data_IF_323442328928
#
_entry.id   IF_323442328928
#
_cell.length_a   1.000
_cell.length_b   1.000
_cell.length_c   1.000
_cell.angle_alpha   90.00
_cell.angle_beta   90.00
_cell.angle_gamma   90.00
#
_symmetry.space_group_name_H-M   'P 1'
#
loop_
_entity.id
_entity.type
_entity.pdbx_description
1 polymer ?
#
# COMPACT_ATOMS: atom_id res chain seq x y z
N UNK A 1 12.28 1.21 -6.65
CA UNK A 1 11.90 0.21 -5.76
C UNK A 1 12.80 -1.01 -6.33
N UNK A 2 13.84 -1.70 -5.53
CA UNK A 2 14.39 -2.80 -6.45
C UNK A 2 14.10 -4.39 -6.49
N UNK A 3 13.40 -4.22 -5.65
CA UNK A 3 11.88 -5.23 -5.13
C UNK A 3 11.27 -4.86 -5.56
N UNK A 4 9.34 -5.35 -5.94
CA UNK A 4 8.26 -5.16 -6.26
C UNK A 4 7.57 -6.30 -5.90
N UNK A 5 7.85 -7.16 -5.54
CA UNK A 5 6.98 -8.78 -4.16
C UNK A 5 7.71 -8.83 -3.13
N UNK A 6 6.55 -8.73 -2.12
CA UNK A 6 6.27 -8.41 -0.63
C UNK A 6 5.61 -9.59 -0.16
N UNK A 7 5.89 -9.88 0.68
CA UNK A 7 5.20 -11.13 1.63
C UNK A 7 5.05 -9.95 3.33
N UNK A 8 3.05 -9.88 2.94
CA UNK A 8 2.96 -9.00 4.21
C UNK A 8 2.34 -10.04 4.94
N UNK A 9 2.10 -9.67 6.48
CA UNK A 9 1.44 -10.90 7.18
C UNK A 9 -0.02 -10.22 7.11
N UNK A 10 -1.80 -10.86 7.45
CA UNK A 10 -2.53 -10.69 6.45
C UNK A 10 -3.26 -9.95 7.97
N UNK A 11 -3.37 -10.30 8.65
CA UNK A 11 -3.68 -9.48 10.01
C UNK A 11 -3.28 -8.09 10.30
N UNK A 12 -2.22 -7.44 9.87
CA UNK A 12 -1.88 -6.40 9.62
C UNK A 12 -3.30 -5.13 8.95
N UNK A 13 -2.62 -4.09 9.76
CA UNK A 13 -3.52 -3.19 8.51
C UNK A 13 -2.58 -2.46 7.69
N UNK A 14 -3.23 -1.98 7.13
CA UNK A 14 -2.27 -1.41 5.57
C UNK A 14 -1.92 -0.02 6.11
N UNK A 15 -2.03 0.81 7.61
CA UNK A 15 -1.11 1.37 7.77
C UNK A 15 0.47 1.36 8.09
N UNK A 16 0.08 -0.53 8.34
CA UNK A 16 1.90 -1.01 7.99
C UNK A 16 2.67 -1.04 6.87
N UNK A 17 1.84 -1.35 5.88
CA UNK A 17 2.11 -1.21 4.30
C UNK A 17 3.06 0.26 3.71
N UNK A 18 1.99 1.32 4.62
CA UNK A 18 2.49 2.75 4.34
C UNK A 18 3.83 2.98 5.05
N UNK A 19 4.20 2.52 6.16
CA UNK A 19 5.10 2.58 7.20
C UNK A 19 6.16 1.86 6.38
N UNK A 20 6.24 0.37 5.87
CA UNK A 20 7.13 -0.27 5.44
C UNK A 20 7.75 0.55 3.74
N UNK A 21 6.41 0.70 3.20
CA UNK A 21 6.81 1.65 1.85
C UNK A 21 7.74 2.90 2.29
N UNK A 22 7.32 3.59 3.21
CA UNK A 22 8.22 4.90 3.90
C UNK A 22 9.49 4.50 3.88
N UNK A 23 9.78 3.37 4.52
CA UNK A 23 11.15 3.44 4.79
C UNK A 23 12.27 2.64 3.78
N UNK A 24 11.39 1.66 2.88
CA UNK A 24 11.87 1.01 1.82
C UNK A 24 12.46 2.30 0.30
N UNK A 25 11.53 3.59 0.56
CA UNK A 25 11.69 4.60 0.33
C UNK A 25 12.81 5.46 0.88
N UNK A 26 13.39 5.22 1.87
CA UNK A 26 13.89 6.18 2.59
C UNK A 26 13.02 7.81 2.85
N UNK A 27 11.79 7.89 2.98
CA UNK A 27 11.13 9.00 3.00
C UNK A 27 11.13 9.25 4.16
N UNK A 28 10.93 10.36 4.54
CA UNK A 28 10.66 11.06 5.92
C UNK A 28 8.86 11.24 6.61
N UNK A 29 8.89 11.29 7.39
CA UNK A 29 7.16 11.56 7.63
C UNK A 29 6.54 12.59 7.33
N UNK A 30 7.23 13.88 6.84
CA UNK A 30 6.72 14.81 5.94
C UNK A 30 6.45 14.79 4.61
N UNK A 31 7.29 13.50 3.96
CA UNK A 31 7.58 13.28 2.48
C UNK A 31 5.73 13.08 1.89
N UNK A 32 4.98 13.68 1.12
CA UNK A 32 4.23 13.16 0.57
C UNK A 32 4.14 11.78 0.27
N UNK A 33 2.95 10.92 0.64
CA UNK A 33 2.56 9.70 0.24
C UNK A 33 1.41 9.08 -0.20
N UNK A 34 1.24 8.78 -0.96
CA UNK A 34 -0.49 8.37 -1.48
C UNK A 34 0.19 7.02 -1.81
N UNK A 35 -1.32 6.15 -1.78
CA UNK A 35 -0.97 4.76 -2.23
C UNK A 35 -2.51 4.43 -2.47
N UNK A 36 -2.06 3.81 -3.56
CA UNK A 36 -3.48 3.22 -3.83
C UNK A 36 -3.77 1.54 -4.42
N UNK A 37 -4.88 1.18 -4.39
CA UNK A 37 -5.16 -0.16 -4.91
C UNK A 37 -5.73 -0.43 -6.20
N UNK A 38 -5.21 -1.13 -7.14
CA UNK A 38 -5.17 -1.52 -8.58
C UNK A 38 -5.24 -0.27 -9.39
N UNK A 39 -4.64 0.72 -9.06
CA UNK A 39 -4.90 2.20 -9.23
C UNK A 39 -5.85 2.75 -9.52
N UNK A 40 -6.94 2.77 -8.36
CA UNK A 40 -8.45 3.16 -8.68
C UNK A 40 -8.69 3.97 -7.30
N UNK A 41 -8.19 3.13 -6.30
CA UNK A 41 -8.62 4.24 -4.70
C UNK A 41 -7.56 3.88 -3.59
N UNK A 42 -7.92 4.63 -2.45
CA UNK A 42 -7.09 4.47 -1.66
C UNK A 42 -7.26 4.24 -0.63
N UNK A 43 -6.77 2.66 0.02
CA UNK A 43 -7.56 2.39 1.41
C UNK A 43 -7.36 3.22 2.75
N UNK A 44 -8.15 2.71 3.40
CA UNK A 44 -8.08 3.04 5.08
C UNK A 44 -6.79 2.76 5.54
N UNK A 45 -6.36 3.45 6.25
CA UNK A 45 -5.15 3.28 7.00
C UNK A 45 -5.17 2.00 7.99
N UNK A 46 -6.99 1.56 8.23
CA UNK A 46 -6.90 0.74 9.84
C UNK A 46 -7.92 -0.24 8.82
N UNK A 47 -7.55 -0.55 7.80
CA UNK A 47 -8.16 -1.95 6.58
C UNK A 47 -7.19 -2.50 7.16
N UNK A 48 -7.49 -3.84 6.85
CA UNK A 48 -6.72 -5.08 7.16
C UNK A 48 -6.35 -5.55 5.54
N UNK A 49 -4.56 -5.84 5.93
CA UNK A 49 -4.87 -6.05 4.52
C UNK A 49 -5.27 -7.64 3.77
N UNK A 50 -5.90 -8.68 4.95
CA UNK A 50 -6.32 -9.66 4.65
C UNK A 50 -8.16 -9.10 3.80
N UNK A 51 -8.83 -8.56 4.70
CA UNK A 51 -9.48 -7.82 3.69
C UNK A 51 -9.67 -7.35 2.25
N UNK A 52 -8.43 -6.61 1.99
CA UNK A 52 -7.73 -5.84 0.88
C UNK A 52 -7.93 -6.69 -0.14
N UNK A 53 -6.87 -8.07 0.14
CA UNK A 53 -6.45 -9.03 -0.85
C UNK A 53 -7.73 -9.82 -1.16
N UNK A 54 -9.03 -10.17 -0.19
CA UNK A 54 -9.87 -10.91 -0.28
C UNK A 54 -10.48 -10.34 -1.40
N UNK A 55 -10.96 -8.60 -1.47
CA UNK A 55 -11.86 -7.77 -2.42
C UNK A 55 -11.22 -7.65 -3.26
N UNK A 56 -10.18 -7.41 -3.49
CA UNK A 56 -9.25 -6.79 -4.71
C UNK A 56 -8.09 -7.43 -5.53
N UNK A 57 -7.96 -8.51 -5.12
CA UNK A 57 -6.53 -8.98 -5.31
C UNK A 57 -6.38 -9.78 -6.65
N UNK A 58 -5.27 -9.32 -7.49
CA UNK A 58 -5.41 -9.97 -9.23
C UNK A 58 -3.99 -10.52 -9.17
N UNK A 59 -4.70 -11.94 -9.86
CA UNK A 59 -3.51 -12.70 -10.19
C UNK A 59 -2.67 -13.30 -8.62
N UNK A 60 -3.74 -13.20 -7.61
CA UNK A 60 -2.50 -14.29 -6.12
C UNK A 60 -2.31 -12.62 -5.43
N UNK A 61 -2.27 -11.77 -6.12
CA UNK A 61 -1.52 -10.50 -5.45
C UNK A 61 -2.02 -9.51 -4.99
N UNK A 62 -1.81 -8.42 -3.65
CA UNK A 62 -2.39 -7.33 -3.40
C UNK A 62 -1.76 -5.77 -4.32
N UNK A 63 -2.22 -5.25 -5.49
CA UNK A 63 -1.42 -4.72 -6.02
C UNK A 63 -1.16 -3.51 -5.06
N UNK A 64 -0.23 -2.35 -4.61
CA UNK A 64 -0.13 -1.46 -4.53
C UNK A 64 0.60 -0.62 -5.00
N UNK A 65 -0.17 0.46 -5.65
CA UNK A 65 0.31 1.90 -6.54
C UNK A 65 1.16 2.79 -4.84
N UNK A 66 2.03 3.77 -5.63
CA UNK A 66 2.37 4.24 -5.14
C UNK A 66 2.38 5.59 -5.80
N UNK A 67 2.63 6.72 -5.33
CA UNK A 67 2.86 8.48 -5.59
C UNK A 67 3.54 9.42 -4.75
N UNK A 68 3.95 10.68 -5.00
CA UNK A 68 4.48 11.79 -4.27
C UNK A 68 3.52 12.31 -4.42
N UNK A 69 2.22 12.52 -5.48
CA UNK A 69 0.98 13.62 -5.69
C UNK A 69 -0.13 12.64 -5.19
N UNK A 70 -1.35 13.35 -5.14
CA UNK A 70 -2.83 13.12 -4.89
C UNK A 70 -3.11 12.55 -6.20
N UNK A 71 -3.24 11.37 -7.06
CA UNK A 71 -3.45 10.83 -8.32
C UNK A 71 -5.49 11.30 -7.99
N UNK A 72 -5.74 11.27 -6.64
CA UNK A 72 -7.18 11.07 -7.45
C UNK A 72 -7.47 11.41 -5.04
N UNK A 73 -8.63 12.17 -5.26
CA UNK A 73 -9.09 12.97 -3.84
C UNK A 73 -10.57 13.07 -3.91
#
# INVERSE_FOLDING_TARGET
>A
MKQNFYKITASNRFQAVIQFLRKELAWKAGDPLFTYINLAFSPAPDDTVSNLYKSFSTDGHLIVNYSTTAAWG
#
